data_IF_377381028177
#
_entry.id   IF_377381028177
#
_cell.length_a   1.000
_cell.length_b   1.000
_cell.length_c   1.000
_cell.angle_alpha   90.00
_cell.angle_beta   90.00
_cell.angle_gamma   90.00
#
_symmetry.space_group_name_H-M   'P 1'
#
loop_
_entity.id
_entity.type
_entity.pdbx_description
1 polymer ?
#
# COMPACT_ATOMS: atom_id res chain seq x y z
N UNK A 1 -12.37 10.27 8.12
CA UNK A 1 -12.21 10.42 6.54
C UNK A 1 -11.59 11.38 6.30
N UNK A 2 -9.94 11.32 5.90
CA UNK A 2 -9.34 12.79 5.30
C UNK A 2 -9.52 13.02 4.12
N UNK A 3 -9.76 14.11 3.77
CA UNK A 3 -10.20 14.44 2.23
C UNK A 3 -9.12 14.99 1.50
N UNK A 4 -8.25 15.30 2.30
CA UNK A 4 -6.36 15.89 1.68
C UNK A 4 -5.30 14.33 1.31
N UNK A 5 -6.08 13.60 1.18
CA UNK A 5 -4.69 12.53 1.55
C UNK A 5 -4.36 12.37 -0.01
N UNK A 6 -2.89 12.55 -0.31
CA UNK A 6 -2.17 12.41 -1.73
C UNK A 6 -2.40 13.36 -2.55
N UNK A 7 -3.41 14.60 -2.21
CA UNK A 7 -3.74 15.65 -2.73
C UNK A 7 -2.47 15.76 -3.79
N UNK A 8 -1.79 16.80 -2.98
CA UNK A 8 -0.20 17.21 -3.18
C UNK A 8 0.66 16.39 -5.22
N UNK A 9 0.13 14.93 -4.85
CA UNK A 9 0.62 14.13 -5.34
C UNK A 9 -0.51 14.01 -6.60
N UNK A 10 -1.42 14.11 -6.51
CA UNK A 10 -3.18 13.33 -7.96
C UNK A 10 -3.93 13.91 -6.26
N UNK A 11 -4.53 15.20 -6.98
CA UNK A 11 -5.73 15.43 -6.67
C UNK A 11 -7.07 14.61 -6.95
N UNK A 12 -6.97 13.48 -7.80
CA UNK A 12 -8.19 12.83 -8.37
C UNK A 12 -7.94 11.74 -7.67
N UNK A 13 -6.39 11.23 -6.17
CA UNK A 13 -6.85 10.31 -5.55
C UNK A 13 -7.85 10.26 -4.72
N UNK A 14 -8.85 11.48 -3.94
CA UNK A 14 -9.98 11.32 -3.27
C UNK A 14 -11.18 10.80 -4.00
N UNK A 15 -11.17 10.98 -5.66
CA UNK A 15 -12.37 10.45 -5.87
C UNK A 15 -11.93 8.20 -6.12
N UNK A 16 -10.33 8.09 -6.33
CA UNK A 16 -10.03 6.56 -6.78
C UNK A 16 -10.22 5.87 -5.52
N UNK A 17 -9.38 6.38 -4.30
CA UNK A 17 -9.22 5.81 -2.99
C UNK A 17 -10.41 5.28 -2.23
N UNK A 18 -10.53 4.10 -1.61
CA UNK A 18 -12.11 3.90 -0.80
C UNK A 18 -11.56 3.12 0.39
N UNK A 19 -12.23 3.28 1.67
CA UNK A 19 -11.95 2.60 2.63
C UNK A 19 -11.68 1.10 2.43
N UNK A 20 -11.12 0.28 2.47
CA UNK A 20 -10.61 -0.81 2.36
C UNK A 20 -9.48 -1.46 1.24
N UNK A 21 -9.11 -0.26 0.73
CA UNK A 21 -8.24 -0.21 -0.90
C UNK A 21 -7.00 -0.24 0.03
N UNK A 22 -6.38 -1.86 -1.01
CA UNK A 22 -4.83 -1.39 -0.69
C UNK A 22 -3.85 -0.58 -1.31
N UNK A 23 -3.02 0.74 -0.55
CA UNK A 23 -2.41 1.39 -1.31
C UNK A 23 -0.97 0.85 -1.99
N UNK A 24 -0.65 0.88 -3.38
CA UNK A 24 0.71 0.33 -3.86
C UNK A 24 1.38 1.27 -4.46
N UNK A 25 2.66 1.39 -4.23
CA UNK A 25 3.70 2.72 -4.87
C UNK A 25 5.00 1.74 -5.42
N UNK A 26 5.36 2.70 -5.84
CA UNK A 26 6.92 2.19 -6.78
C UNK A 26 8.02 2.08 -5.47
N UNK A 27 9.39 2.38 -5.64
CA UNK A 27 10.53 2.38 -5.30
C UNK A 27 10.51 3.31 -4.05
N UNK A 28 11.30 3.41 -2.98
CA UNK A 28 11.48 4.75 -1.60
C UNK A 28 10.07 5.95 -1.64
N UNK A 29 9.20 4.93 -1.19
CA UNK A 29 8.03 5.28 -1.03
C UNK A 29 8.37 6.54 0.42
N UNK A 30 7.66 7.28 0.80
CA UNK A 30 7.92 8.23 1.99
C UNK A 30 9.29 8.83 1.99
N UNK A 31 9.83 8.89 0.87
CA UNK A 31 11.03 9.90 0.58
C UNK A 31 10.63 11.35 0.66
N UNK A 32 10.96 12.44 1.63
CA UNK A 32 10.17 13.82 1.11
C UNK A 32 10.48 13.84 2.98
N UNK A 33 10.43 15.51 2.91
CA UNK A 33 9.49 16.10 4.13
C UNK A 33 8.43 15.53 4.88
N UNK A 34 7.06 15.78 3.85
CA UNK A 34 6.06 15.30 4.08
C UNK A 34 4.99 13.79 4.64
N UNK A 35 6.41 13.36 5.71
CA UNK A 35 6.31 11.54 5.97
C UNK A 35 4.98 11.78 7.00
N UNK A 36 4.97 12.95 8.20
CA UNK A 36 4.20 12.15 9.06
C UNK A 36 2.65 12.64 8.89
N UNK A 37 2.60 13.68 7.58
CA UNK A 37 0.94 14.24 7.18
C UNK A 37 0.50 13.08 6.21
N UNK A 38 1.46 11.74 5.98
CA UNK A 38 1.00 11.11 5.02
C UNK A 38 1.08 9.44 6.08
N UNK A 39 1.73 9.61 7.22
CA UNK A 39 1.70 8.08 7.81
C UNK A 39 0.40 8.78 8.95
N UNK A 40 -0.35 9.69 8.84
CA UNK A 40 -1.22 9.87 9.66
C UNK A 40 -2.90 10.04 8.59
N UNK A 41 -2.82 10.54 7.33
CA UNK A 41 -3.54 11.05 6.44
C UNK A 41 -4.10 9.36 5.62
N UNK A 42 -3.39 8.08 5.36
CA UNK A 42 -3.37 7.22 4.59
C UNK A 42 -4.41 6.37 5.83
N UNK A 43 -4.27 6.07 7.11
CA UNK A 43 -4.81 5.81 8.08
C UNK A 43 -6.45 6.23 8.37
N UNK A 44 -6.46 7.70 8.08
CA UNK A 44 -7.53 8.77 8.55
C UNK A 44 -8.49 8.40 6.80
N UNK A 45 -7.86 7.71 6.08
CA UNK A 45 -8.62 7.17 4.68
C UNK A 45 -9.27 6.19 4.76
N UNK A 46 -9.09 5.25 5.53
CA UNK A 46 -9.53 3.65 5.32
C UNK A 46 -8.26 3.22 4.72
N UNK A 47 -7.27 3.49 4.56
CA UNK A 47 -6.62 2.87 3.46
C UNK A 47 -5.68 1.26 4.55
N UNK A 48 -6.02 0.51 5.00
CA UNK A 48 -5.46 -0.74 5.88
C UNK A 48 -4.05 -1.11 5.46
N UNK A 49 -3.35 -0.39 4.66
CA UNK A 49 -2.24 -1.19 3.93
C UNK A 49 -1.43 -0.65 2.95
N UNK A 50 -0.49 -0.26 2.90
CA UNK A 50 0.80 0.55 2.03
C UNK A 50 1.41 -0.26 1.42
N UNK A 51 1.86 -1.21 0.01
CA UNK A 51 3.07 -2.26 -0.09
C UNK A 51 3.54 -1.06 -1.32
N UNK A 52 5.11 -1.24 -0.76
CA UNK A 52 6.19 -0.69 -2.14
C UNK A 52 7.02 -1.91 -2.70
N UNK A 53 7.18 -1.59 -4.04
CA UNK A 53 8.76 -1.86 -4.01
C UNK A 53 9.87 -1.49 -3.36
N UNK A 54 10.18 -0.63 -2.21
CA UNK A 54 10.88 0.11 -1.06
C UNK A 54 10.37 1.00 -0.54
N UNK A 55 10.50 1.17 1.21
CA UNK A 55 10.37 2.37 1.37
C UNK A 55 11.50 3.18 1.53
N UNK A 56 11.49 4.60 2.09
CA UNK A 56 12.45 5.18 2.49
C UNK A 56 13.23 5.16 3.49
N UNK A 57 14.43 4.47 3.97
CA UNK A 57 15.16 4.61 5.34
C UNK A 57 14.26 5.39 6.80
N UNK A 58 13.93 6.84 6.35
CA UNK A 58 13.04 7.69 7.47
C UNK A 58 11.71 7.10 7.77
N UNK A 59 10.68 6.58 6.48
CA UNK A 59 9.50 6.20 6.20
C UNK A 59 9.77 4.56 7.45
N UNK A 60 10.52 4.25 7.11
CA UNK A 60 10.61 2.77 7.73
C UNK A 60 10.94 3.11 9.23
N UNK A 61 11.69 3.60 9.55
CA UNK A 61 11.29 4.10 11.47
C UNK A 61 10.84 5.09 12.05
N UNK A 62 9.94 5.74 11.06
CA UNK A 62 8.73 6.46 11.24
C UNK A 62 7.42 5.59 11.16
N UNK A 63 7.20 5.04 10.44
CA UNK A 63 5.92 4.14 10.36
C UNK A 63 5.96 2.96 10.98
N UNK A 64 6.65 2.40 11.46
CA UNK A 64 6.81 1.23 13.17
C UNK A 64 5.70 2.09 13.90
N UNK A 65 5.78 3.06 14.29
CA UNK A 65 5.10 3.77 15.27
C UNK A 65 3.92 3.79 14.49
N UNK A 66 3.22 4.12 13.58
CA UNK A 66 2.37 4.72 13.16
C UNK A 66 1.54 3.35 12.36
N UNK A 67 1.53 2.09 12.41
CA UNK A 67 1.10 1.30 11.60
C UNK A 67 0.79 0.85 10.14
N UNK A 68 1.10 1.70 9.70
CA UNK A 68 0.99 2.07 8.33
C UNK A 68 1.62 0.70 6.87
N UNK A 69 2.99 0.39 7.73
CA UNK A 69 4.02 -0.52 6.94
C UNK A 69 3.39 -2.04 6.53
N UNK A 70 3.28 -1.95 5.10
CA UNK A 70 2.59 -3.19 4.59
C UNK A 70 4.22 -3.77 3.77
N UNK A 71 4.24 -5.04 3.00
CA UNK A 71 5.34 -5.77 2.80
C UNK A 71 5.73 -4.84 1.74
N UNK A 72 7.63 -5.19 1.29
CA UNK A 72 8.21 -4.65 0.24
C UNK A 72 7.93 -5.70 -0.57
N UNK A 73 7.60 -5.22 -1.89
CA UNK A 73 7.00 -6.27 -3.00
C UNK A 73 7.41 -5.69 -4.23
N UNK A 74 8.80 -5.51 -4.48
CA UNK A 74 9.63 -5.03 -5.77
C UNK A 74 9.05 -5.84 -6.97
N UNK A 75 8.70 -7.47 -6.92
CA UNK A 75 8.13 -8.18 -8.54
C UNK A 75 6.63 -7.59 -8.70
N UNK A 76 5.63 -7.33 -7.66
CA UNK A 76 4.68 -6.45 -7.96
C UNK A 76 4.83 -5.65 -8.36
N UNK A 77 5.12 -4.65 -8.13
CA UNK A 77 5.76 -3.42 -8.79
C UNK A 77 6.78 -2.89 -10.22
N UNK A 78 7.10 -4.14 -10.54
CA UNK A 78 7.19 -4.54 -11.56
C UNK A 78 6.76 -5.06 -12.53
N UNK A 79 5.84 -6.17 -11.99
CA UNK A 79 4.41 -6.98 -12.86
C UNK A 79 3.58 -5.76 -13.04
N UNK A 80 3.13 -4.47 -11.86
CA UNK A 80 1.79 -3.42 -12.16
C UNK A 80 2.77 -2.76 -13.56
N UNK A 81 3.99 -2.38 -13.39
CA UNK A 81 4.39 -1.40 -14.53
C UNK A 81 4.01 -2.23 -15.95
N UNK A 82 4.37 -3.10 -16.49
CA UNK A 82 4.36 -4.22 -17.38
C UNK A 82 3.40 -4.21 -17.76
N UNK A 83 2.51 -4.50 -17.13
CA UNK A 83 0.67 -4.36 -16.98
C UNK A 83 0.36 -3.03 -17.69
N UNK A 84 0.89 -2.11 -16.92
CA UNK A 84 0.01 -0.34 -17.18
C UNK A 84 0.99 -0.03 -18.03
N UNK A 85 2.32 -0.08 -18.49
CA UNK A 85 3.14 0.50 -19.17
C UNK A 85 2.39 0.89 -20.40
N UNK A 86 2.00 0.63 -20.65
CA UNK A 86 0.97 1.16 -22.51
C UNK A 86 0.03 2.44 -22.27
N UNK A 87 0.22 3.28 -21.22
CA UNK A 87 -0.72 4.59 -20.79
C UNK A 87 0.26 5.54 -21.12
N UNK A 88 1.53 5.58 -21.37
CA UNK A 88 2.65 6.77 -21.42
C UNK A 88 2.42 7.40 -20.08
N UNK A 89 2.63 7.00 -19.50
CA UNK A 89 2.50 7.36 -17.65
C UNK A 89 1.08 8.61 -17.06
N UNK A 90 0.37 8.72 -18.03
CA UNK A 90 -0.13 9.68 -18.14
C UNK A 90 -1.04 9.96 -16.24
N UNK A 91 -1.52 8.72 -16.42
CA UNK A 91 -2.14 8.64 -14.88
C UNK A 91 -1.15 8.50 -13.96
N UNK A 92 -1.43 9.48 -12.59
CA UNK A 92 -0.75 9.06 -11.45
C UNK A 92 -1.38 8.74 -10.78
N UNK A 93 -2.39 8.05 -10.17
CA UNK A 93 -3.08 6.92 -9.65
C UNK A 93 -4.02 6.03 -10.29
N UNK A 94 -4.00 4.44 -10.05
CA UNK A 94 -5.15 3.96 -11.06
C UNK A 94 -5.79 3.05 -9.93
N UNK A 95 -6.65 2.83 -10.29
CA UNK A 95 -7.58 1.52 -9.68
C UNK A 95 -7.31 -0.05 -10.89
N UNK A 96 -6.41 -1.12 -10.41
CA UNK A 96 -6.00 -1.78 -10.90
C UNK A 96 -7.27 -3.21 -11.17
N UNK A 97 -7.99 -2.90 -10.46
CA UNK A 97 -9.06 -4.17 -10.19
C UNK A 97 -8.22 -5.30 -9.34
N UNK A 98 -6.79 -5.21 -9.00
CA UNK A 98 -6.66 -6.37 -8.27
C UNK A 98 -6.49 -6.77 -7.21
N UNK A 99 -6.16 -7.63 -6.56
CA UNK A 99 -6.83 -7.91 -5.05
C UNK A 99 -5.19 -8.73 -4.52
N UNK A 100 -5.25 -8.16 -3.55
CA UNK A 100 -3.83 -8.75 -2.54
C UNK A 100 -4.85 -9.53 -1.33
N UNK A 101 -3.85 -10.45 -0.67
CA UNK A 101 -4.11 -11.54 0.28
C UNK A 101 -2.63 -11.69 0.84
N UNK A 102 -2.20 -11.06 2.31
CA UNK A 102 -1.34 -10.82 2.81
C UNK A 102 -1.21 -12.19 4.28
N UNK A 103 -0.59 -13.16 4.31
CA UNK A 103 -0.27 -14.22 5.50
C UNK A 103 1.20 -13.81 5.98
N UNK A 104 0.69 -13.14 6.87
CA UNK A 104 1.36 -12.65 7.91
C UNK A 104 2.38 -13.23 8.85
N UNK A 105 1.59 -14.69 9.09
CA UNK A 105 2.10 -15.72 9.62
C UNK A 105 3.31 -16.67 8.91
N UNK A 106 2.52 -17.16 7.75
CA UNK A 106 3.41 -17.51 6.47
C UNK A 106 4.21 -16.82 6.06
N UNK A 107 4.08 -15.61 6.21
CA UNK A 107 5.70 -14.29 5.42
C UNK A 107 5.01 -14.26 3.69
N UNK A 108 3.87 -14.63 3.45
CA UNK A 108 3.75 -14.72 2.23
C UNK A 108 2.70 -13.52 1.65
N UNK A 109 2.79 -13.26 0.40
CA UNK A 109 1.57 -12.32 -0.10
C UNK A 109 0.95 -12.93 -1.24
N UNK A 110 -0.11 -13.55 -1.44
CA UNK A 110 -0.96 -13.98 -2.51
C UNK A 110 -1.58 -12.77 -3.09
N UNK A 111 -0.96 -12.23 -4.72
CA UNK A 111 -1.36 -11.44 -5.46
C UNK A 111 -2.49 -11.95 -6.51
N UNK A 112 -3.91 -11.48 -7.33
CA UNK A 112 -4.70 -11.91 -8.18
C UNK A 112 -4.70 -11.08 -9.00
N UNK A 113 -4.37 -11.16 -10.00
CA UNK A 113 -4.16 -10.15 -10.84
C UNK A 113 -5.83 -9.87 -11.60
N UNK A 114 -6.68 -8.47 -11.73
CA UNK A 114 -8.22 -8.76 -12.04
C UNK A 114 -8.08 -8.56 -13.39
N UNK A 115 -8.88 -9.13 -13.82
CA UNK A 115 -9.54 -9.15 -15.28
C UNK A 115 -9.68 -10.53 -16.00
N UNK A 116 -10.72 -10.88 -16.84
CA UNK A 116 -10.65 -12.06 -17.57
C UNK A 116 -9.26 -12.86 -17.34
N UNK A 117 -9.69 -14.05 -17.32
CA UNK A 117 -8.48 -15.12 -17.06
C UNK A 117 -7.63 -14.86 -16.30
N UNK A 118 -7.63 -14.32 -14.63
CA UNK A 118 -7.12 -13.55 -13.75
C UNK A 118 -5.84 -14.93 -13.06
N UNK A 119 -4.98 -14.22 -13.33
CA UNK A 119 -3.30 -14.59 -13.17
C UNK A 119 -3.23 -14.73 -11.52
N UNK A 120 -2.76 -16.01 -10.58
CA UNK A 120 -2.58 -16.21 -9.45
C UNK A 120 -1.01 -16.04 -9.16
N UNK A 121 -0.77 -15.03 -7.94
CA UNK A 121 1.09 -15.97 -8.02
C UNK A 121 1.05 -15.33 -6.61
N UNK A 122 2.14 -16.35 -5.70
CA UNK A 122 2.68 -16.00 -4.72
C UNK A 122 3.87 -15.62 -4.29
N UNK A 123 4.41 -14.63 -3.06
CA UNK A 123 5.56 -13.86 -3.18
C UNK A 123 5.96 -14.04 -1.97
N UNK A 124 6.81 -15.08 -1.39
CA UNK A 124 7.77 -14.90 0.03
C UNK A 124 8.23 -13.34 0.46
N UNK A 125 7.28 -12.27 1.62
CA UNK A 125 8.09 -11.47 2.13
C UNK A 125 8.75 -11.83 3.35
N UNK A 126 9.10 -10.43 3.43
CA UNK A 126 10.57 -10.65 4.93
C UNK A 126 9.35 -10.63 6.18
N UNK A 127 9.59 -10.97 7.46
CA UNK A 127 9.30 -11.14 8.63
C UNK A 127 8.87 -9.79 8.98
N UNK A 128 7.08 -9.38 9.83
CA UNK A 128 7.15 -8.30 9.83
C UNK A 128 7.02 -7.96 11.80
N UNK A 129 7.48 -7.00 11.82
CA UNK A 129 7.84 -7.00 13.68
C UNK A 129 6.57 -7.29 14.42
N UNK A 130 6.35 -7.66 15.69
CA UNK A 130 5.26 -8.31 16.47
C UNK A 130 4.09 -6.70 16.12
N UNK A 131 4.56 -5.57 16.46
CA UNK A 131 3.50 -4.11 16.73
C UNK A 131 2.84 -4.42 15.55
N UNK A 132 3.20 -4.71 14.29
CA UNK A 132 2.73 -4.43 12.98
C UNK A 132 2.14 -6.03 12.71
N UNK A 133 2.13 -6.85 13.23
CA UNK A 133 1.14 -8.37 12.89
C UNK A 133 -0.25 -7.74 13.97
N UNK A 134 0.31 -7.45 15.07
CA UNK A 134 -1.01 -7.07 15.65
C UNK A 134 -1.87 -6.03 15.29
N UNK A 135 -1.12 -5.14 14.51
CA UNK A 135 -2.64 -4.43 13.99
C UNK A 135 -2.68 -4.81 12.71
N UNK A 136 -2.39 -5.61 11.91
CA UNK A 136 -2.98 -5.94 10.84
C UNK A 136 -4.18 -7.67 11.14
N UNK A 137 -3.93 -7.90 12.53
CA UNK A 137 -4.51 -9.44 12.91
C UNK A 137 -5.53 -8.31 13.65
N UNK A 138 -5.60 -7.39 14.37
CA UNK A 138 -6.86 -6.12 14.77
C UNK A 138 -7.44 -5.43 13.36
N UNK A 139 -7.61 -5.26 12.13
CA UNK A 139 -7.63 -4.79 11.32
C UNK A 139 -7.26 -3.23 10.91
N UNK A 140 -6.42 -3.34 11.56
CA UNK A 140 -5.66 -1.49 11.88
C UNK A 140 -5.44 -0.70 13.22
N UNK A 141 -4.90 0.18 12.85
CA UNK A 141 -5.02 1.48 14.23
C UNK A 141 -6.31 2.21 14.22
N UNK A 142 -7.46 1.41 14.22
CA UNK A 142 -8.38 2.75 14.16
C UNK A 142 -9.28 2.07 15.21
N UNK A 143 -9.60 2.93 16.41
CA UNK A 143 -10.68 2.23 17.97
C UNK A 143 -11.97 1.80 16.68
N UNK A 144 -12.57 0.88 17.13
CA UNK A 144 -14.29 0.78 17.23
C UNK A 144 -14.63 1.05 18.38
N UNK A 145 -15.21 2.61 18.88
CA UNK A 145 -16.02 2.55 19.63
C UNK A 145 -16.94 3.53 18.75
#
# INVERSE_FOLDING_TARGET
MSLLCMENYNPAFRSLAREGHILISGYNFGCGSSREQAATAIPNRGIPLVVAGSFSNIFARDSINNALLGPKIPALVKRLREVFSGDGGTALTRRTGWWLEWDVAGCEVLVREGGEGAREWRVGVGSVGRGVQEIVAKGGVGGVD
#
